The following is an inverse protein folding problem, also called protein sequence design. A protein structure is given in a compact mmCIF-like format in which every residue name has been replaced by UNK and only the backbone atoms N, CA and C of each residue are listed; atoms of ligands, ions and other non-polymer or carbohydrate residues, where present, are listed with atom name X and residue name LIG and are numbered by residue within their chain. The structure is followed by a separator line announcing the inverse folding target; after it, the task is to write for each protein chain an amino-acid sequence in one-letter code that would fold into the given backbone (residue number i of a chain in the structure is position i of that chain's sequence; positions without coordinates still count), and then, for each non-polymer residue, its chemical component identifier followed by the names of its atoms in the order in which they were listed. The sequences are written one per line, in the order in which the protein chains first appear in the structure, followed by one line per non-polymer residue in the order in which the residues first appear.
data_IF_445716012514
#
_entry.id   IF_445716012514
#
_cell.length_a   1.000
_cell.length_b   1.000
_cell.length_c   1.000
_cell.angle_alpha   90.00
_cell.angle_beta   90.00
_cell.angle_gamma   90.00
#
_symmetry.space_group_name_H-M   'P 1'
#
loop_
_entity.id
_entity.type
_entity.pdbx_description
1 polymer ?
#
# COMPACT_ATOMS: atom_id res chain seq x y z
N UNK A 1 -3.29 9.38 -14.08
CA UNK A 1 -2.23 8.44 -14.72
C UNK A 1 -2.25 7.10 -14.01
N UNK A 2 -1.31 6.88 -13.06
CA UNK A 2 -0.67 5.49 -12.69
C UNK A 2 -1.92 4.56 -12.54
N UNK A 3 -2.83 5.02 -11.60
CA UNK A 3 -3.87 3.95 -11.96
C UNK A 3 -4.77 3.39 -12.83
N UNK A 4 -4.75 4.94 -13.40
CA UNK A 4 -5.87 4.39 -14.68
C UNK A 4 -4.78 3.56 -16.08
N UNK A 5 -3.57 3.79 -16.33
CA UNK A 5 -2.45 2.74 -16.70
C UNK A 5 -2.54 1.30 -16.74
N UNK A 6 -2.67 0.90 -14.93
CA UNK A 6 -2.64 -0.03 -14.39
C UNK A 6 -3.83 -0.72 -14.89
N UNK A 7 -4.91 0.16 -14.87
CA UNK A 7 -6.76 -0.69 -15.35
C UNK A 7 -6.53 -1.14 -16.49
N UNK A 8 -5.79 -0.04 -17.68
CA UNK A 8 -5.52 0.04 -19.16
C UNK A 8 -4.68 -1.12 -19.33
N UNK A 9 -4.00 -1.66 -18.50
CA UNK A 9 -2.54 -2.44 -19.40
C UNK A 9 -2.93 -3.65 -18.85
N UNK A 10 -4.05 -4.18 -17.77
CA UNK A 10 -4.46 -5.21 -17.50
C UNK A 10 -5.65 -5.92 -18.41
N UNK A 11 -6.05 -5.33 -19.55
CA UNK A 11 -7.20 -5.53 -20.51
C UNK A 11 -6.39 -5.68 -21.83
N UNK A 12 -5.31 -4.89 -22.22
CA UNK A 12 -4.96 -4.42 -23.73
C UNK A 12 -3.33 -5.24 -23.55
N UNK A 13 -2.45 -5.17 -23.04
CA UNK A 13 -0.71 -5.43 -23.24
C UNK A 13 -0.06 -6.04 -22.00
N UNK A 14 0.88 -7.22 -22.44
CA UNK A 14 1.62 -8.13 -22.13
C UNK A 14 2.82 -7.00 -21.72
N UNK A 15 3.67 -6.47 -22.68
CA UNK A 15 4.52 -5.88 -21.94
C UNK A 15 4.32 -4.53 -21.22
N UNK A 16 3.19 -3.63 -21.69
CA UNK A 16 3.50 -2.84 -20.65
C UNK A 16 3.07 -3.03 -19.02
N UNK A 17 2.46 -4.17 -18.74
CA UNK A 17 2.01 -4.92 -17.61
C UNK A 17 3.26 -4.92 -16.93
N UNK A 18 3.94 -6.44 -17.96
CA UNK A 18 5.71 -6.57 -17.38
C UNK A 18 6.24 -5.44 -16.69
N UNK A 19 6.30 -4.14 -17.51
CA UNK A 19 6.93 -3.03 -17.07
C UNK A 19 6.59 -2.55 -15.91
N UNK A 20 5.10 -2.48 -15.75
CA UNK A 20 4.27 -2.25 -14.11
C UNK A 20 4.78 -2.85 -13.19
N UNK A 21 5.19 -4.57 -13.27
CA UNK A 21 5.55 -5.37 -12.52
C UNK A 21 7.30 -4.86 -12.23
N UNK A 22 8.11 -4.74 -12.99
CA UNK A 22 9.24 -4.54 -12.45
C UNK A 22 9.39 -3.39 -12.13
N UNK A 23 8.59 -2.19 -12.41
CA UNK A 23 8.52 -0.92 -11.71
C UNK A 23 8.61 -0.99 -10.47
N UNK A 24 7.32 -1.71 -10.48
CA UNK A 24 6.89 -2.59 -8.52
C UNK A 24 7.89 -2.56 -7.80
N UNK A 25 8.06 -3.98 -8.22
CA UNK A 25 9.37 -4.40 -7.49
C UNK A 25 10.99 -3.98 -7.34
N UNK A 26 10.90 -2.55 -8.45
CA UNK A 26 12.21 -1.46 -8.06
C UNK A 26 11.82 -0.39 -7.14
N UNK A 27 11.10 -0.29 -6.96
CA UNK A 27 10.35 0.85 -5.92
C UNK A 27 10.17 0.14 -4.72
N UNK A 28 9.63 -1.12 -4.72
CA UNK A 28 9.36 -1.71 -3.09
C UNK A 28 10.92 -2.26 -2.55
N UNK A 29 11.19 -1.99 -1.33
CA UNK A 29 12.25 -2.85 -0.91
C UNK A 29 11.88 -3.66 0.36
N UNK A 30 12.25 -4.60 0.42
CA UNK A 30 12.15 -5.77 1.81
C UNK A 30 13.40 -5.51 2.80
N UNK A 31 14.39 -4.72 2.24
CA UNK A 31 15.55 -4.71 2.87
C UNK A 31 15.92 -3.38 3.50
N UNK A 32 16.29 -3.23 4.71
CA UNK A 32 16.43 -1.73 5.59
C UNK A 32 17.92 -1.71 5.18
N UNK A 33 18.97 -2.18 4.57
CA UNK A 33 19.79 -2.01 4.41
C UNK A 33 20.50 -0.54 4.59
N UNK A 34 19.96 -0.10 3.82
CA UNK A 34 20.76 1.68 3.36
C UNK A 34 19.91 2.72 4.63
N UNK A 35 20.50 3.24 4.87
CA UNK A 35 20.14 4.39 5.74
C UNK A 35 19.05 5.17 5.31
N UNK A 36 18.31 5.24 4.25
CA UNK A 36 17.60 5.86 3.27
C UNK A 36 16.12 5.00 3.02
N UNK A 37 14.98 4.59 3.69
CA UNK A 37 13.84 4.38 3.60
C UNK A 37 13.62 4.52 1.90
N UNK A 38 13.09 3.87 0.73
CA UNK A 38 12.71 3.91 -0.26
C UNK A 38 11.77 5.05 -0.42
N UNK A 39 10.69 4.51 0.64
CA UNK A 39 9.76 5.62 0.41
C UNK A 39 9.69 6.69 1.26
N UNK A 40 9.07 7.77 1.15
CA UNK A 40 9.17 8.92 2.42
C UNK A 40 8.26 8.57 3.23
N UNK A 41 8.19 8.95 4.95
CA UNK A 41 7.53 8.94 5.83
C UNK A 41 7.02 9.77 5.97
N UNK A 42 6.87 10.97 5.72
CA UNK A 42 6.52 12.18 5.79
C UNK A 42 4.43 11.82 5.34
N UNK A 43 3.45 12.59 6.44
CA UNK A 43 2.42 12.60 6.84
C UNK A 43 1.78 12.92 5.42
N UNK A 44 2.31 13.80 4.86
CA UNK A 44 1.39 14.33 3.69
C UNK A 44 1.45 13.46 2.05
N UNK A 45 2.54 12.44 2.46
CA UNK A 45 2.87 11.54 1.57
C UNK A 45 2.01 10.15 1.59
N UNK A 46 1.44 10.06 2.87
CA UNK A 46 0.70 8.62 3.17
C UNK A 46 -0.83 8.33 2.12
N UNK A 47 -0.91 9.54 1.52
CA UNK A 47 -2.33 8.74 0.41
C UNK A 47 -1.37 8.61 -0.40
N UNK A 48 -0.24 8.82 -1.21
CA UNK A 48 0.46 8.76 -2.53
C UNK A 48 1.35 7.30 -2.38
N UNK A 49 1.50 6.92 -0.99
CA UNK A 49 2.12 5.91 -1.01
C UNK A 49 0.83 4.84 -0.70
N UNK A 50 -0.14 4.81 -0.15
CA UNK A 50 -0.90 3.74 0.36
C UNK A 50 -1.49 3.81 -0.96
N UNK A 51 -2.26 4.56 -2.38
CA UNK A 51 -2.40 4.88 -3.23
C UNK A 51 -1.59 3.59 -4.31
N UNK A 52 -0.39 3.89 -3.71
CA UNK A 52 1.00 2.96 -5.01
C UNK A 52 1.11 1.88 -4.69
N UNK A 53 0.64 1.14 -2.94
CA UNK A 53 0.73 0.40 -2.41
C UNK A 53 -0.79 -0.63 -2.64
N UNK A 54 -1.76 -0.15 -2.56
CA UNK A 54 -2.82 -0.59 -3.44
C UNK A 54 -3.29 -0.82 -4.93
N UNK A 55 -2.50 -0.11 -5.72
CA UNK A 55 -2.59 -0.45 -7.09
C UNK A 55 -1.29 -1.49 -7.45
N UNK A 56 -0.27 -1.87 -6.52
CA UNK A 56 0.87 -2.92 -6.68
C UNK A 56 0.17 -4.18 -6.40
N UNK A 57 -0.77 -4.02 -5.13
CA UNK A 57 -1.59 -5.42 -3.96
C UNK A 57 -3.33 -5.53 -5.13
N UNK A 58 -3.49 -5.04 -6.15
CA UNK A 58 -4.36 -4.91 -6.89
C UNK A 58 -3.86 -6.09 -8.08
N UNK A 59 -2.82 -5.27 -8.81
CA UNK A 59 -2.51 -6.09 -9.86
C UNK A 59 -1.44 -7.68 -9.04
N UNK A 60 -1.37 -7.60 -8.07
CA UNK A 60 -0.78 -9.39 -7.45
C UNK A 60 -2.28 -10.10 -7.42
N UNK A 61 -3.55 -9.24 -7.10
CA UNK A 61 -4.84 -10.03 -6.89
C UNK A 61 -5.13 -10.60 -7.98
N UNK A 62 -4.65 -9.87 -9.23
CA UNK A 62 -4.92 -9.80 -10.26
C UNK A 62 -4.36 -11.07 -11.02
N UNK A 63 -5.02 -12.22 -11.73
CA UNK A 63 -4.34 -13.28 -12.11
C UNK A 63 -3.61 -13.01 -13.34
N UNK A 64 -3.02 -12.22 -13.57
CA UNK A 64 -2.13 -11.89 -14.73
C UNK A 64 -0.46 -12.44 -14.58
N UNK A 65 -0.76 -12.23 -12.62
CA UNK A 65 1.25 -12.59 -12.34
C UNK A 65 0.55 -14.28 -12.38
N UNK A 66 1.38 -14.90 -12.85
CA UNK A 66 1.58 -16.30 -12.38
C UNK A 66 1.85 -16.87 -11.02
N UNK A 67 1.55 -17.66 -10.35
CA UNK A 67 1.41 -18.00 -9.24
C UNK A 67 3.25 -18.29 -8.89
N UNK A 68 3.68 -17.40 -8.41
CA UNK A 68 5.21 -18.07 -8.22
C UNK A 68 5.91 -17.57 -7.60
N UNK A 69 7.44 -17.00 -7.58
CA UNK A 69 8.38 -16.15 -6.42
C UNK A 69 8.20 -14.74 -6.29
N UNK A 70 8.21 -14.43 -7.92
CA UNK A 70 7.75 -13.01 -8.42
C UNK A 70 6.48 -12.46 -7.68
N UNK A 71 5.29 -13.10 -7.60
CA UNK A 71 4.35 -12.77 -6.89
C UNK A 71 4.35 -12.30 -5.38
N UNK A 72 4.99 -13.94 -5.32
CA UNK A 72 4.62 -13.94 -3.71
C UNK A 72 5.97 -12.40 -3.00
N UNK A 73 6.96 -12.21 -2.85
CA UNK A 73 8.14 -11.25 -3.34
C UNK A 73 7.52 -10.07 -3.19
N UNK A 74 6.70 -9.68 -4.13
CA UNK A 74 6.15 -8.37 -4.44
C UNK A 74 4.95 -8.35 -3.64
N UNK A 75 4.30 -9.25 -3.07
CA UNK A 75 3.80 -9.29 -1.94
C UNK A 75 4.19 -8.53 -0.64
N UNK A 76 5.10 -9.67 0.03
CA UNK A 76 5.79 -9.43 1.24
C UNK A 76 6.48 -7.88 0.48
N UNK A 77 6.89 -7.34 -0.19
CA UNK A 77 7.40 -5.92 -0.28
C UNK A 77 6.70 -5.16 -0.20
N UNK A 78 4.99 -5.22 -0.56
CA UNK A 78 4.14 -4.25 -0.42
C UNK A 78 3.95 -4.16 1.39
N UNK A 79 3.90 -5.31 1.73
CA UNK A 79 3.74 -5.66 3.24
C UNK A 79 4.31 -5.00 3.93
N UNK A 80 5.83 -5.68 3.33
CA UNK A 80 6.96 -4.83 4.69
C UNK A 80 7.06 -3.10 4.59
N UNK A 81 6.96 -2.50 3.34
CA UNK A 81 6.66 -1.01 3.14
C UNK A 81 5.28 -1.01 3.75
N UNK A 82 4.15 -0.98 3.53
CA UNK A 82 3.08 -0.41 4.58
C UNK A 82 3.46 -0.49 6.11
N UNK A 83 3.90 -1.72 6.67
CA UNK A 83 4.23 -1.94 7.96
C UNK A 83 5.36 -0.80 7.95
N UNK A 84 6.25 -0.83 7.34
CA UNK A 84 7.17 0.56 7.73
C UNK A 84 6.97 1.90 8.09
N UNK A 85 5.82 2.52 7.13
CA UNK A 85 5.31 3.45 7.41
C UNK A 85 4.91 3.58 9.00
N UNK A 86 3.97 2.83 9.13
CA UNK A 86 3.30 3.31 11.20
C UNK A 86 4.52 2.85 12.19
N UNK A 87 6.07 2.79 11.79
CA UNK A 87 7.48 2.06 12.36
C UNK A 87 7.29 3.21 13.56
N UNK A 88 7.39 4.22 12.83
CA UNK A 88 8.00 5.67 13.20
C UNK A 88 6.48 6.62 13.95
N UNK A 89 6.79 7.64 14.87
CA UNK A 89 6.30 8.55 15.47
C UNK A 89 5.81 9.43 14.38
N UNK A 90 3.93 9.55 13.93
CA UNK A 90 4.12 10.59 12.98
C UNK A 90 3.28 11.78 13.52
N UNK A 91 3.75 12.87 12.85
CA UNK A 91 3.19 14.38 12.97
C UNK A 91 2.10 14.21 12.94
N UNK A 92 1.19 15.46 13.51
CA UNK A 92 -0.20 15.48 13.08
C UNK A 92 -0.75 16.05 11.77
N UNK A 93 -1.49 15.68 11.13
CA UNK A 93 -1.45 15.85 9.17
C UNK A 93 -1.87 17.26 9.06
N UNK A 94 -1.09 17.29 8.13
CA UNK A 94 -0.90 19.16 7.95
C UNK A 94 -1.74 19.51 6.60
N UNK A 95 -2.27 18.24 6.25
CA UNK A 95 -2.95 18.33 4.76
C UNK A 95 -4.14 19.17 4.81
N UNK A 96 -5.04 19.71 4.21
CA UNK A 96 -6.20 20.42 4.27
C UNK A 96 -7.28 19.06 4.26
N UNK A 97 -8.50 19.74 4.99
CA UNK A 97 -9.66 18.38 5.58
C UNK A 97 -9.77 17.64 3.93
N UNK A 98 -10.04 18.35 2.87
CA UNK A 98 -10.26 17.24 1.74
C UNK A 98 -9.23 16.58 1.53
N UNK A 99 -8.12 16.64 1.54
CA UNK A 99 -7.20 15.90 1.10
C UNK A 99 -6.66 14.95 2.03
N UNK A 100 -6.74 14.95 3.46
CA UNK A 100 -7.06 14.63 4.31
C UNK A 100 -7.97 12.82 4.12
N UNK A 101 -9.20 13.82 3.75
CA UNK A 101 -10.33 12.79 3.41
C UNK A 101 -10.01 11.93 2.70
N UNK A 102 -8.99 12.34 1.54
CA UNK A 102 -9.19 11.76 0.28
C UNK A 102 -7.89 10.50 0.79
N UNK A 103 -6.78 11.01 1.80
CA UNK A 103 -5.89 10.10 1.72
C UNK A 103 -6.39 8.92 2.98
N UNK A 104 -7.50 8.88 4.22
CA UNK A 104 -8.13 8.14 4.61
C UNK A 104 -9.04 7.58 3.88
N UNK A 105 -9.25 7.74 2.60
CA UNK A 105 -10.56 6.88 1.71
C UNK A 105 -9.02 5.80 0.88
N UNK A 106 -7.60 6.07 0.61
CA UNK A 106 -6.90 5.21 0.11
C UNK A 106 -6.51 4.63 1.19
N UNK A 107 -5.90 4.41 2.23
CA UNK A 107 -5.90 3.94 3.55
C UNK A 107 -6.89 2.88 3.41
N UNK A 108 -8.24 3.02 3.56
CA UNK A 108 -9.31 2.53 3.65
C UNK A 108 -9.53 1.46 2.64
N UNK A 109 -9.03 1.72 1.16
CA UNK A 109 -8.77 0.89 -0.10
C UNK A 109 -7.72 -0.56 0.12
N UNK A 110 -6.76 0.45 0.40
CA UNK A 110 -6.15 -0.39 0.72
C UNK A 110 -5.62 -1.67 1.61
N UNK A 111 -6.45 -1.69 2.61
CA UNK A 111 -6.78 -2.32 3.87
C UNK A 111 -7.76 -3.58 3.43
N UNK A 112 -9.05 -2.09 2.84
CA UNK A 112 -9.98 -3.79 2.39
C UNK A 112 -9.13 -4.43 1.21
N UNK A 113 -8.37 -4.13 0.86
CA UNK A 113 -7.74 -4.92 -0.10
C UNK A 113 -6.88 -6.40 0.61
N UNK A 114 -6.35 -6.09 1.51
CA UNK A 114 -5.51 -6.65 2.19
C UNK A 114 -5.98 -7.54 3.28
N UNK A 115 -7.54 -7.90 3.55
CA UNK A 115 -8.55 -8.10 4.53
C UNK A 115 -8.78 -9.23 3.15
N UNK A 116 -9.31 -8.77 1.99
CA UNK A 116 -9.70 -10.03 1.33
C UNK A 116 -8.77 -10.86 0.70
N UNK A 117 -7.63 -10.54 1.10
CA UNK A 117 -6.51 -12.37 1.52
C UNK A 117 -6.70 -13.04 2.48
N UNK A 118 -7.57 -13.88 2.75
CA UNK A 118 -7.93 -14.63 3.71
C UNK A 118 -6.79 -15.64 3.93
N UNK A 119 -5.64 -15.78 3.11
CA UNK A 119 -4.52 -16.72 3.19
C UNK A 119 -3.50 -16.23 3.68
N UNK A 120 -3.04 -14.53 4.04
CA UNK A 120 -2.12 -14.01 4.44
C UNK A 120 -1.96 -12.97 5.54
N UNK A 121 -3.23 -13.13 5.91
CA UNK A 121 -3.84 -11.77 7.43
C UNK A 121 -4.74 -12.52 7.95
N UNK A 122 -3.90 -13.18 8.92
CA UNK A 122 -4.94 -13.20 10.59
C UNK A 122 -5.32 -12.60 10.94
N UNK A 123 -6.56 -12.78 11.08
CA UNK A 123 -7.95 -11.90 11.91
C UNK A 123 -7.28 -10.56 12.84
N UNK A 124 -6.24 -11.61 13.65
CA UNK A 124 -5.77 -10.76 14.67
C UNK A 124 -4.22 -10.14 14.44
N UNK A 125 -3.76 -10.27 13.45
CA UNK A 125 -2.59 -9.61 13.12
C UNK A 125 -3.22 -8.06 12.07
N UNK A 126 -4.45 -8.51 11.59
CA UNK A 126 -5.02 -7.20 10.79
C UNK A 126 -5.88 -6.19 11.83
N UNK A 127 -6.69 -6.73 13.16
CA UNK A 127 -6.97 -5.97 14.32
C UNK A 127 -6.16 -4.98 14.51
N UNK A 128 -4.92 -6.15 14.49
CA UNK A 128 -3.69 -5.48 15.62
C UNK A 128 -3.62 -3.94 14.63
N UNK A 129 -3.22 -4.47 13.41
CA UNK A 129 -2.64 -2.98 12.36
C UNK A 129 -3.51 -2.27 12.53
N UNK A 130 -4.78 -2.16 12.64
CA UNK A 130 -5.98 -1.43 12.14
C UNK A 130 -6.02 -0.50 13.70
N UNK A 131 -6.28 -1.31 14.41
CA UNK A 131 -5.91 -0.89 16.25
C UNK A 131 -4.61 0.33 16.25
N UNK A 132 -3.60 -0.21 16.06
CA UNK A 132 -2.48 0.85 15.62
C UNK A 132 -2.59 1.87 14.93
N UNK A 133 -3.26 1.86 13.62
CA UNK A 133 -3.98 3.06 12.36
C UNK A 133 -4.81 3.89 13.58
N UNK A 134 -5.41 3.45 13.77
CA UNK A 134 -6.60 4.55 14.47
C UNK A 134 -6.06 4.83 15.88
N UNK A 135 -5.48 3.99 16.76
CA UNK A 135 -4.86 5.05 17.69
C UNK A 135 -3.66 5.43 17.62
N UNK A 136 -2.92 5.23 16.42
CA UNK A 136 -1.58 6.04 16.22
C UNK A 136 -1.85 7.31 15.16
N UNK A 137 -2.89 7.52 14.73
CA UNK A 137 -3.58 8.33 13.66
C UNK A 137 -4.31 9.83 14.44
N UNK A 138 -4.81 9.35 15.30
CA UNK A 138 -5.73 10.05 16.05
C UNK A 138 -6.99 9.93 15.26
N UNK A 139 -7.27 8.64 14.71
CA UNK A 139 -8.71 9.14 13.86
C UNK A 139 -10.07 8.82 15.00
N UNK A 140 -9.83 9.26 15.99
CA UNK A 140 -10.84 9.31 16.94
C UNK A 140 -12.08 10.37 16.75
N UNK A 141 -11.59 11.40 15.55
CA UNK A 141 -12.27 12.56 14.78
C UNK A 141 -12.89 11.99 13.81
N UNK A 142 -12.43 10.62 12.88
CA UNK A 142 -13.25 10.71 12.14
C UNK A 142 -14.61 9.82 12.08
N UNK A 143 -14.68 8.78 13.30
CA UNK A 143 -16.08 8.15 13.27
C UNK A 143 -16.95 9.19 14.06
N UNK A 144 -17.33 10.11 14.23
CA UNK A 144 -17.95 11.32 14.81
C UNK A 144 -18.88 12.33 13.40
#
# INVERSE_FOLDING_TARGET
FIEERVYLCMHKADIEMEMLVDLFHKSLSLITENSKAPMTKHIESVGLRFQLLYLALYLVQSDYLANGISKYLLREKIYHTAFEYFTILHHCPTQSHNELRNDIRRLIRFFSLVHGEKKFCDDSTFKSLFRFLVIRMNLSFVFV
#
